data_IF_512331168556
#
_entry.id   IF_512331168556
#
_cell.length_a   1.000
_cell.length_b   1.000
_cell.length_c   1.000
_cell.angle_alpha   90.00
_cell.angle_beta   90.00
_cell.angle_gamma   90.00
#
_symmetry.space_group_name_H-M   'P 1'
#
loop_
_entity.id
_entity.type
_entity.pdbx_description
1 polymer ?
#
# COMPACT_ATOMS: atom_id res chain seq x y z
N UNK A 1 -20.64 -25.80 -12.63
CA UNK A 1 -21.64 -24.07 -12.56
C UNK A 1 -20.15 -23.17 -11.51
N UNK A 2 -19.57 -23.85 -10.48
CA UNK A 2 -18.77 -23.06 -9.76
C UNK A 2 -17.08 -22.71 -10.20
N UNK A 3 -16.85 -23.26 -11.20
CA UNK A 3 -15.46 -24.14 -12.12
C UNK A 3 -15.59 -22.68 -12.85
N UNK A 4 -16.84 -22.74 -13.92
CA UNK A 4 -16.72 -21.53 -14.88
C UNK A 4 -16.95 -20.44 -14.06
N UNK A 5 -17.00 -20.19 -12.99
CA UNK A 5 -17.40 -18.64 -12.83
C UNK A 5 -16.09 -18.27 -11.71
N UNK A 6 -15.30 -18.87 -11.51
CA UNK A 6 -13.95 -19.03 -10.67
C UNK A 6 -13.03 -18.89 -12.02
N UNK A 7 -12.84 -19.64 -13.18
CA UNK A 7 -12.57 -19.72 -13.64
C UNK A 7 -12.52 -18.23 -14.89
N UNK A 8 -13.21 -17.56 -15.02
CA UNK A 8 -14.27 -16.13 -15.99
C UNK A 8 -13.80 -15.07 -14.95
N UNK A 9 -14.02 -15.22 -13.47
CA UNK A 9 -13.88 -13.94 -12.58
C UNK A 9 -12.01 -13.84 -12.33
N UNK A 10 -11.14 -15.41 -12.29
CA UNK A 10 -9.72 -14.76 -12.87
C UNK A 10 -9.48 -14.54 -13.95
N UNK A 11 -9.50 -14.73 -14.51
CA UNK A 11 -9.42 -14.40 -16.31
C UNK A 11 -9.53 -12.90 -16.06
N UNK A 12 -10.86 -12.41 -15.85
CA UNK A 12 -11.06 -10.40 -15.94
C UNK A 12 -10.27 -9.68 -14.65
N UNK A 13 -9.86 -10.52 -13.81
CA UNK A 13 -9.07 -9.80 -12.69
C UNK A 13 -7.93 -9.68 -13.54
N UNK A 14 -7.33 -10.77 -13.86
CA UNK A 14 -6.07 -11.33 -13.92
C UNK A 14 -5.64 -10.01 -15.65
N UNK A 15 -6.34 -10.13 -16.37
CA UNK A 15 -6.49 -8.94 -17.64
C UNK A 15 -6.43 -7.83 -17.20
N UNK A 16 -7.31 -7.16 -16.16
CA UNK A 16 -7.88 -5.67 -15.60
C UNK A 16 -6.44 -5.58 -14.84
N UNK A 17 -4.93 -6.34 -14.44
CA UNK A 17 -3.83 -6.46 -13.55
C UNK A 17 -3.13 -6.67 -14.70
N UNK A 18 -2.85 -7.41 -15.65
CA UNK A 18 -2.21 -7.24 -16.76
C UNK A 18 -2.20 -5.85 -17.58
N UNK A 19 -3.36 -5.60 -17.84
CA UNK A 19 -3.48 -4.15 -18.64
C UNK A 19 -2.24 -3.06 -18.41
N UNK A 20 -2.88 -2.55 -17.03
CA UNK A 20 -1.78 -1.52 -16.89
C UNK A 20 -0.40 -2.13 -16.79
N UNK A 21 -0.17 -2.94 -16.75
CA UNK A 21 1.69 -4.01 -17.51
C UNK A 21 1.78 -3.69 -18.14
N UNK A 22 1.00 -4.12 -19.16
CA UNK A 22 1.33 -3.85 -20.94
C UNK A 22 1.45 -3.01 -21.37
N UNK A 23 0.08 -1.90 -21.39
CA UNK A 23 0.09 -0.61 -21.80
C UNK A 23 1.42 0.04 -21.10
N UNK A 24 1.92 0.21 -19.79
CA UNK A 24 3.86 0.61 -19.50
C UNK A 24 4.33 0.61 -20.29
N UNK A 25 4.35 -0.58 -20.81
CA UNK A 25 5.72 -1.38 -21.53
C UNK A 25 5.36 -1.08 -23.20
N UNK A 26 4.46 -0.25 -23.39
CA UNK A 26 4.25 -0.35 -24.88
C UNK A 26 3.96 1.40 -25.20
N UNK A 27 4.09 2.08 -24.63
CA UNK A 27 3.73 3.73 -24.40
C UNK A 27 5.08 4.49 -24.44
N UNK A 28 5.62 4.32 -25.81
CA UNK A 28 7.03 5.32 -25.94
C UNK A 28 6.70 6.84 -25.86
N UNK A 29 6.06 7.10 -24.81
CA UNK A 29 5.68 8.60 -24.41
C UNK A 29 7.15 9.37 -24.23
N UNK A 30 7.82 9.67 -25.35
CA UNK A 30 8.90 10.73 -25.47
C UNK A 30 8.05 12.02 -24.78
N UNK A 31 7.91 12.39 -23.61
CA UNK A 31 7.73 13.77 -22.80
C UNK A 31 7.56 13.55 -21.22
N UNK A 32 7.45 14.11 -20.29
CA UNK A 32 7.19 14.50 -19.31
C UNK A 32 6.35 13.85 -18.16
N UNK A 33 5.42 13.06 -18.74
CA UNK A 33 4.17 12.59 -18.37
C UNK A 33 4.73 10.66 -18.20
N UNK A 34 5.42 10.53 -18.12
CA UNK A 34 5.77 8.85 -17.74
C UNK A 34 5.69 8.74 -16.29
N UNK A 35 6.17 9.98 -15.74
CA UNK A 35 5.10 10.18 -14.07
C UNK A 35 4.21 9.41 -14.08
N UNK A 36 3.25 9.74 -14.42
CA UNK A 36 1.71 9.62 -14.03
C UNK A 36 1.28 7.91 -14.20
N UNK A 37 2.02 7.25 -14.91
CA UNK A 37 1.83 5.54 -14.54
C UNK A 37 2.51 4.78 -13.60
N UNK A 38 4.15 5.07 -13.79
CA UNK A 38 5.14 4.92 -12.80
C UNK A 38 4.62 5.24 -11.72
N UNK A 39 4.14 6.41 -11.02
CA UNK A 39 3.74 6.56 -9.47
C UNK A 39 2.15 6.32 -9.35
N UNK A 40 1.60 5.45 -10.78
CA UNK A 40 -0.06 4.68 -10.06
C UNK A 40 0.66 4.48 -8.78
N UNK A 41 0.96 3.43 -9.05
CA UNK A 41 0.65 1.95 -7.51
C UNK A 41 1.42 3.34 -6.27
N UNK A 42 2.49 3.58 -5.98
CA UNK A 42 2.51 4.66 -5.26
C UNK A 42 1.68 5.81 -4.88
N UNK A 43 1.20 6.35 -5.81
CA UNK A 43 -0.55 7.21 -5.16
C UNK A 43 -1.59 6.31 -4.88
N UNK A 44 -1.63 5.22 -5.70
CA UNK A 44 -3.07 4.28 -4.83
C UNK A 44 -2.15 3.82 -3.45
N UNK A 45 -1.26 3.39 -2.73
CA UNK A 45 -0.91 2.71 -1.95
C UNK A 45 -1.08 3.81 -0.92
N UNK A 46 0.07 4.53 -0.98
CA UNK A 46 -0.17 6.13 -0.46
C UNK A 46 -1.45 6.34 -0.28
N UNK A 47 -2.47 6.57 -0.88
CA UNK A 47 -3.86 6.85 -0.48
C UNK A 47 -4.57 6.27 -0.04
N UNK A 48 -4.14 4.45 -0.14
CA UNK A 48 -5.12 3.84 0.87
C UNK A 48 -4.86 3.56 2.42
N UNK A 49 -3.29 3.97 2.59
CA UNK A 49 -2.00 4.08 3.36
C UNK A 49 -2.74 4.67 4.38
N UNK A 50 -2.83 6.04 4.34
CA UNK A 50 -2.97 7.81 5.23
C UNK A 50 -4.46 7.42 5.29
N UNK A 51 -5.57 6.75 5.46
CA UNK A 51 -6.92 6.58 5.58
C UNK A 51 -6.89 5.42 6.89
N UNK A 52 -5.91 4.11 6.26
CA UNK A 52 -5.99 2.97 6.74
C UNK A 52 -5.00 3.74 8.31
N UNK A 53 -4.40 4.10 8.87
CA UNK A 53 -3.80 4.85 9.86
C UNK A 53 -5.17 5.07 10.65
N UNK A 54 -5.86 6.10 10.24
CA UNK A 54 -6.83 6.42 11.10
C UNK A 54 -7.91 5.33 11.35
N UNK A 55 -8.26 4.97 10.31
CA UNK A 55 -9.54 3.70 10.57
C UNK A 55 -8.84 2.41 11.33
N UNK A 56 -7.58 2.47 12.16
CA UNK A 56 -7.52 1.24 12.82
C UNK A 56 -8.00 1.18 13.76
N UNK A 57 -8.38 2.00 14.86
CA UNK A 57 -9.25 2.08 16.52
C UNK A 57 -10.29 3.29 15.92
N UNK A 58 -11.72 2.67 16.24
CA UNK A 58 -12.69 4.09 16.29
C UNK A 58 -12.66 5.18 17.28
N UNK A 59 -12.41 4.29 18.64
CA UNK A 59 -12.02 4.63 20.14
C UNK A 59 -10.80 5.69 20.14
N UNK A 60 -9.99 5.58 19.31
CA UNK A 60 -8.91 6.36 19.93
C UNK A 60 -7.64 6.37 18.46
N UNK A 61 -8.01 7.19 17.64
CA UNK A 61 -6.98 7.48 16.87
C UNK A 61 -5.57 8.19 16.77
N UNK A 62 -5.23 7.75 18.07
CA UNK A 62 -3.72 8.43 18.57
C UNK A 62 -3.27 7.09 18.70
N UNK A 63 -3.56 5.50 18.44
CA UNK A 63 -2.86 3.99 18.81
C UNK A 63 -2.29 4.26 16.77
N UNK A 64 -2.92 4.71 15.99
CA UNK A 64 -2.66 4.92 14.32
C UNK A 64 -1.60 5.52 14.31
N UNK A 65 -1.96 6.93 14.99
CA UNK A 65 -0.93 8.29 14.02
C UNK A 65 0.52 7.79 15.14
N UNK A 66 0.05 7.38 16.39
CA UNK A 66 1.71 6.71 16.89
C UNK A 66 2.34 5.31 15.90
N UNK A 67 1.26 4.57 15.79
CA UNK A 67 2.38 3.71 14.95
C UNK A 67 3.10 4.40 12.90
N UNK A 68 2.04 4.99 12.67
CA UNK A 68 2.39 5.63 11.41
C UNK A 68 3.29 6.66 11.79
N UNK A 69 4.06 7.22 12.61
CA UNK A 69 4.99 7.86 13.24
C UNK A 69 6.05 7.17 13.15
N UNK A 70 5.79 6.30 14.41
CA UNK A 70 7.26 5.32 14.35
C UNK A 70 7.55 4.48 12.81
N UNK A 71 6.67 3.93 11.83
CA UNK A 71 7.33 3.86 10.61
C UNK A 71 7.76 4.42 9.88
N UNK A 72 7.30 5.69 9.87
CA UNK A 72 7.91 6.71 8.92
C UNK A 72 9.65 7.50 9.45
N UNK A 73 9.39 7.49 10.86
CA UNK A 73 10.71 7.45 11.52
C UNK A 73 11.87 6.56 11.20
N UNK A 74 11.08 5.19 11.30
CA UNK A 74 12.09 3.67 10.96
C UNK A 74 12.56 3.69 9.95
N UNK A 75 11.99 4.10 8.57
CA UNK A 75 11.78 4.00 7.48
C UNK A 75 13.06 5.34 7.08
N UNK A 76 13.24 6.94 7.72
CA UNK A 76 14.17 7.64 7.43
C UNK A 76 15.38 7.72 8.06
N UNK A 77 15.69 6.40 8.98
CA UNK A 77 16.81 6.21 9.39
C UNK A 77 17.14 4.66 8.17
N UNK A 78 18.49 5.11 7.27
CA UNK A 78 19.13 4.59 6.34
C UNK A 78 19.60 3.15 7.31
N UNK A 79 19.46 1.44 6.67
CA UNK A 79 19.57 0.99 6.85
C UNK A 79 18.28 -0.41 7.15
N UNK A 80 17.47 0.00 7.94
CA UNK A 80 16.59 -0.64 8.63
C UNK A 80 15.50 -1.13 7.63
N UNK A 81 15.71 -2.86 7.61
CA UNK A 81 15.02 -3.86 6.80
C UNK A 81 13.46 -3.43 7.13
N UNK A 82 12.43 -3.82 5.68
CA UNK A 82 11.13 -3.37 6.09
C UNK A 82 10.39 -4.42 6.92
N UNK A 83 10.69 -5.22 7.11
CA UNK A 83 10.36 -6.54 7.85
C UNK A 83 10.38 -5.67 9.24
N UNK A 84 11.76 -4.98 10.21
CA UNK A 84 11.84 -4.49 11.05
C UNK A 84 11.16 -3.33 11.50
N UNK A 85 10.74 -2.57 10.18
CA UNK A 85 9.88 -1.09 10.40
C UNK A 85 8.27 -2.10 10.70
N UNK A 86 8.19 -3.19 9.85
CA UNK A 86 6.81 -3.12 10.41
C UNK A 86 6.18 -3.76 11.82
N UNK A 87 7.27 -4.72 12.34
CA UNK A 87 7.21 -5.51 13.36
C UNK A 87 7.34 -4.41 14.72
N UNK A 88 8.65 -3.18 14.39
CA UNK A 88 8.36 -2.32 15.24
C UNK A 88 6.96 -1.16 15.46
N UNK A 89 6.46 -0.86 14.50
CA UNK A 89 5.20 -0.31 14.46
C UNK A 89 3.82 -0.67 14.73
N UNK A 90 4.03 -2.09 14.43
CA UNK A 90 2.61 -2.77 15.29
C UNK A 90 2.95 -3.19 16.77
N UNK A 91 4.44 -3.35 17.13
CA UNK A 91 4.63 -3.07 18.93
C UNK A 91 4.30 -1.78 19.01
N UNK A 92 4.50 -0.68 18.57
CA UNK A 92 3.72 0.91 18.97
C UNK A 92 2.41 0.43 19.20
N UNK A 93 1.75 0.30 18.53
CA UNK A 93 0.62 0.57 18.32
C UNK A 93 0.33 -0.57 19.45
N UNK A 94 0.74 -1.46 19.67
CA UNK A 94 0.17 -2.49 20.86
C UNK A 94 -0.10 -1.88 22.01
N UNK A 95 1.42 -1.18 22.19
CA UNK A 95 2.00 -0.17 23.73
C UNK A 95 1.22 1.21 23.86
N UNK A 96 0.69 1.67 22.89
CA UNK A 96 -0.49 2.71 22.93
C UNK A 96 -1.89 2.72 23.22
N UNK A 97 -2.58 1.32 22.76
CA UNK A 97 -3.45 0.90 22.80
C UNK A 97 -3.87 -0.04 24.19
N UNK A 98 -2.44 -0.12 24.91
CA UNK A 98 -2.27 -0.84 26.17
C UNK A 98 -2.36 0.29 27.49
N UNK A 99 -2.72 1.40 26.77
CA UNK A 99 -2.16 2.69 28.12
C UNK A 99 -3.51 3.19 28.03
#
# INVERSE_FOLDING_TARGET
MTILLIAAMGIVTFLLRFTPLLLAKKVPIEGKSNGFLDNLPLAVLSSLTIPGIFQVDAETPWVGIAAGLTAVLLVCIRKVPLFLVIVASVLAALLVKMI
#
